data_IF_608734640693
#
_entry.id   IF_608734640693
#
_cell.length_a   1.000
_cell.length_b   1.000
_cell.length_c   1.000
_cell.angle_alpha   90.00
_cell.angle_beta   90.00
_cell.angle_gamma   90.00
#
_symmetry.space_group_name_H-M   'P 1'
#
loop_
_entity.id
_entity.type
_entity.pdbx_description
1 polymer ?
#
# COMPACT_ATOMS: atom_id res chain seq x y z
N UNK A 1 -6.38 12.45 -5.74
CA UNK A 1 -5.48 12.28 -4.17
C UNK A 1 -6.05 12.95 -3.38
N UNK A 2 -6.19 12.73 -2.26
CA UNK A 2 -7.33 13.43 -0.83
C UNK A 2 -6.17 13.80 0.41
N UNK A 3 -6.02 15.60 0.82
CA UNK A 3 -5.24 16.27 1.37
C UNK A 3 -6.26 16.33 2.47
N UNK A 4 -5.48 15.90 3.54
CA UNK A 4 -6.34 16.54 4.96
C UNK A 4 -5.89 15.38 6.19
N UNK A 5 -6.20 16.17 7.51
CA UNK A 5 -5.55 15.41 8.70
C UNK A 5 -5.79 13.43 9.00
N UNK A 6 -4.79 12.75 8.81
CA UNK A 6 -4.80 11.78 8.77
C UNK A 6 -4.51 11.16 10.30
N UNK A 7 -4.18 10.42 10.90
CA UNK A 7 -3.98 9.47 12.35
C UNK A 7 -2.58 9.44 12.17
N UNK A 8 -1.90 9.56 13.48
CA UNK A 8 -0.39 9.69 13.23
C UNK A 8 0.19 10.77 12.34
N UNK A 9 -0.51 12.27 12.21
CA UNK A 9 0.52 13.13 11.01
C UNK A 9 0.99 14.25 11.91
N UNK A 10 1.76 14.27 11.42
CA UNK A 10 2.75 15.68 12.41
C UNK A 10 2.90 16.81 12.10
N UNK A 11 1.46 17.24 10.86
CA UNK A 11 1.45 18.53 10.64
C UNK A 11 0.63 19.36 12.16
N UNK A 12 0.94 20.42 11.89
CA UNK A 12 0.74 21.56 13.29
C UNK A 12 -0.92 21.53 13.36
N UNK A 13 -1.07 21.48 14.83
CA UNK A 13 -2.67 21.03 15.33
C UNK A 13 -3.84 21.24 14.59
N UNK A 14 -3.30 22.73 14.07
CA UNK A 14 -4.08 23.75 13.88
C UNK A 14 -4.84 23.10 11.96
N UNK A 15 -3.53 22.66 11.35
CA UNK A 15 -3.81 21.89 10.03
C UNK A 15 -5.26 20.76 10.02
N UNK A 16 -5.66 20.72 9.15
CA UNK A 16 -6.94 20.09 8.97
C UNK A 16 -7.61 19.78 9.97
N UNK A 17 -7.97 20.61 11.02
CA UNK A 17 -8.56 20.28 12.39
C UNK A 17 -9.78 20.28 12.47
N UNK A 18 -10.69 21.20 10.68
CA UNK A 18 -11.95 21.71 10.51
C UNK A 18 -12.47 20.24 10.22
N UNK A 19 -11.90 19.33 9.54
CA UNK A 19 -11.91 18.14 9.17
C UNK A 19 -12.05 18.23 7.40
N UNK A 20 -12.33 19.41 7.28
CA UNK A 20 -12.24 19.44 5.92
C UNK A 20 -11.11 18.87 5.37
N UNK A 21 -11.34 18.26 3.58
CA UNK A 21 -10.54 17.74 2.51
C UNK A 21 -10.38 18.30 1.48
N UNK A 22 -9.18 18.15 0.89
CA UNK A 22 -8.81 18.89 -0.22
C UNK A 22 -8.63 17.55 -1.53
N UNK A 23 -9.58 17.32 -2.53
CA UNK A 23 -9.28 16.65 -3.39
C UNK A 23 -8.92 17.11 -4.25
N UNK A 24 -7.67 16.91 -4.95
CA UNK A 24 -7.25 17.02 -6.22
C UNK A 24 -7.14 15.73 -7.49
N UNK A 25 -8.29 15.68 -8.01
CA UNK A 25 -7.99 14.77 -9.08
C UNK A 25 -6.84 14.65 -10.10
N UNK A 26 -6.24 13.68 -10.32
CA UNK A 26 -5.00 13.82 -11.16
C UNK A 26 -4.74 12.49 -12.03
N UNK A 27 -4.60 12.60 -13.20
CA UNK A 27 -3.88 11.58 -14.62
C UNK A 27 -2.53 11.77 -14.68
N UNK A 28 -1.98 10.90 -14.06
CA UNK A 28 -0.25 10.51 -14.30
C UNK A 28 0.22 9.58 -15.17
N UNK A 29 1.10 9.49 -15.93
CA UNK A 29 1.65 8.90 -16.66
C UNK A 29 3.09 8.26 -15.99
N UNK A 30 3.01 7.26 -15.98
CA UNK A 30 4.47 6.43 -15.79
C UNK A 30 5.31 6.26 -16.98
N UNK A 31 6.43 5.93 -16.78
CA UNK A 31 7.24 6.56 -18.10
C UNK A 31 8.68 5.16 -17.53
N UNK A 32 8.74 4.45 -18.26
CA UNK A 32 9.89 3.50 -18.42
C UNK A 32 11.33 4.14 -18.52
N UNK A 33 11.72 5.47 -19.07
CA UNK A 33 12.85 6.25 -18.94
C UNK A 33 13.15 6.56 -17.71
N UNK A 34 14.48 6.47 -17.64
CA UNK A 34 15.20 7.42 -16.10
C UNK A 34 14.58 8.87 -15.69
N UNK A 35 14.89 8.98 -14.52
CA UNK A 35 14.85 10.31 -14.04
C UNK A 35 16.13 10.84 -13.72
N UNK A 36 16.09 11.88 -14.41
CA UNK A 36 17.46 12.64 -14.61
C UNK A 36 17.94 14.25 -13.89
N UNK A 37 16.85 14.30 -13.27
CA UNK A 37 17.04 15.31 -12.16
C UNK A 37 17.47 15.11 -10.61
N UNK A 38 17.26 15.60 -9.91
CA UNK A 38 17.73 15.44 -8.26
C UNK A 38 16.69 14.56 -7.68
N UNK A 39 17.33 13.12 -7.16
CA UNK A 39 15.93 12.38 -7.00
C UNK A 39 16.25 12.51 -5.24
N UNK A 40 15.02 12.09 -4.55
CA UNK A 40 14.99 12.51 -2.92
C UNK A 40 15.29 10.99 -2.57
N UNK A 41 15.96 11.15 -1.47
CA UNK A 41 16.03 9.63 -0.53
C UNK A 41 14.67 9.17 -0.76
N UNK A 42 13.80 8.95 -0.47
CA UNK A 42 12.78 8.42 -0.12
C UNK A 42 12.11 7.79 -1.33
N UNK A 43 12.63 8.21 -2.49
CA UNK A 43 12.45 7.26 -3.67
C UNK A 43 13.67 6.37 -4.23
N UNK A 44 14.34 6.91 -3.68
CA UNK A 44 15.78 5.82 -3.78
C UNK A 44 16.49 6.27 -5.46
N UNK A 45 17.89 5.85 -5.52
CA UNK A 45 19.05 6.29 -6.93
C UNK A 45 18.42 6.02 -8.09
N UNK A 46 17.54 4.80 -8.40
CA UNK A 46 16.91 4.19 -9.65
C UNK A 46 15.69 4.63 -9.95
N UNK A 47 15.44 6.25 -9.64
CA UNK A 47 13.63 7.00 -9.97
C UNK A 47 13.50 6.80 -11.38
N UNK A 48 12.69 5.95 -12.08
CA UNK A 48 12.22 6.53 -13.53
C UNK A 48 11.36 7.57 -13.39
N UNK A 49 10.99 8.38 -14.70
CA UNK A 49 10.34 9.18 -14.96
C UNK A 49 8.77 9.63 -14.54
N UNK A 50 7.76 10.13 -14.30
CA UNK A 50 6.69 9.94 -14.05
C UNK A 50 6.14 11.56 -14.03
N UNK A 51 5.47 11.45 -15.20
CA UNK A 51 4.76 12.90 -15.78
C UNK A 51 3.29 12.77 -15.29
N UNK A 52 2.36 14.21 -14.96
CA UNK A 52 1.35 14.25 -14.82
C UNK A 52 0.90 14.75 -16.38
N UNK A 53 -0.11 13.92 -16.95
CA UNK A 53 -0.56 14.09 -18.73
C UNK A 53 -1.22 15.50 -18.39
N UNK A 54 -1.81 16.17 -17.47
CA UNK A 54 -2.43 17.49 -17.67
C UNK A 54 -1.00 18.68 -16.78
N UNK A 55 -0.61 20.01 -17.09
CA UNK A 55 0.15 20.09 -16.18
C UNK A 55 -0.91 21.28 -15.40
N UNK A 56 -2.08 21.57 -14.86
CA UNK A 56 -2.90 21.67 -14.32
C UNK A 56 -4.06 20.59 -13.60
N UNK A 57 -3.94 21.14 -12.17
CA UNK A 57 -5.49 19.99 -11.92
C UNK A 57 -6.27 20.62 -11.50
N UNK A 58 -7.75 20.25 -11.35
CA UNK A 58 -8.58 21.51 -10.74
C UNK A 58 -8.89 20.93 -10.00
N UNK A 59 -9.43 21.86 -8.64
CA UNK A 59 -9.64 21.49 -7.29
C UNK A 59 -11.17 22.47 -6.89
N UNK A 60 -11.82 22.00 -5.83
CA UNK A 60 -12.91 22.30 -5.55
C UNK A 60 -12.66 22.97 -4.22
N UNK A 61 -13.02 24.52 -4.33
CA UNK A 61 -12.88 25.48 -2.72
C UNK A 61 -14.54 26.08 -2.43
N UNK A 62 -14.62 26.75 -1.56
CA UNK A 62 -15.52 27.54 -1.00
C UNK A 62 -15.97 28.74 -2.16
N UNK A 63 -15.07 29.24 -2.86
CA UNK A 63 -14.91 30.10 -3.85
C UNK A 63 -15.23 29.81 -5.24
N UNK A 64 -14.87 28.18 -5.39
CA UNK A 64 -15.83 27.56 -6.59
C UNK A 64 -14.32 26.67 -7.15
N UNK A 65 -14.70 26.90 -8.32
CA UNK A 65 -13.03 26.31 -9.26
C UNK A 65 -11.83 26.99 -9.06
N UNK A 66 -10.65 25.82 -9.06
CA UNK A 66 -9.39 26.47 -9.06
C UNK A 66 -8.19 25.69 -9.22
N UNK A 67 -7.31 26.05 -9.81
CA UNK A 67 -5.94 25.36 -10.69
C UNK A 67 -5.23 25.35 -9.96
N UNK A 68 -4.45 24.68 -9.97
CA UNK A 68 -2.31 24.33 -9.83
C UNK A 68 -2.03 23.64 -10.26
N UNK A 69 -0.58 24.28 -10.75
CA UNK A 69 0.70 23.71 -11.58
C UNK A 69 0.80 22.10 -10.74
N UNK A 70 1.26 21.44 -11.64
CA UNK A 70 1.77 20.12 -11.35
C UNK A 70 2.98 19.96 -12.37
N UNK A 71 4.26 19.41 -12.05
CA UNK A 71 5.04 19.20 -12.79
C UNK A 71 5.02 17.60 -12.53
N UNK A 72 6.04 17.22 -12.92
CA UNK A 72 6.56 15.64 -13.34
C UNK A 72 7.60 15.53 -12.42
N UNK A 73 7.62 13.88 -11.36
CA UNK A 73 9.12 13.54 -11.06
C UNK A 73 9.55 12.07 -10.92
N UNK A 74 10.18 11.69 -10.14
CA UNK A 74 10.39 9.86 -10.12
C UNK A 74 9.89 9.34 -9.43
N UNK A 75 9.80 7.49 -10.05
CA UNK A 75 9.07 7.03 -8.95
C UNK A 75 10.04 6.02 -9.03
N UNK A 76 9.73 4.23 -8.08
CA UNK A 76 10.28 3.57 -8.34
C UNK A 76 9.45 2.48 -7.61
N UNK A 77 9.42 1.46 -8.04
CA UNK A 77 9.19 0.09 -7.17
C UNK A 77 9.99 -0.78 -6.24
N UNK A 78 10.04 -0.83 -5.29
CA UNK A 78 10.72 -1.76 -4.09
C UNK A 78 10.22 -2.98 -4.28
N UNK A 79 11.15 -3.78 -4.26
CA UNK A 79 10.73 -4.97 -4.23
C UNK A 79 10.13 -5.50 -3.07
N UNK A 80 9.14 -6.67 -2.85
CA UNK A 80 8.55 -6.91 -1.58
C UNK A 80 9.57 -7.09 -0.44
N UNK A 81 9.69 -6.79 0.67
CA UNK A 81 10.21 -6.74 2.54
C UNK A 81 9.47 -7.62 2.97
N UNK A 82 10.50 -9.25 3.30
CA UNK A 82 10.60 -10.00 4.45
C UNK A 82 8.86 -10.66 4.69
N UNK A 83 8.32 -10.76 3.22
CA UNK A 83 6.82 -11.52 3.02
C UNK A 83 5.46 -10.18 2.87
N UNK A 84 5.89 -8.79 2.74
CA UNK A 84 5.18 -7.75 2.63
C UNK A 84 4.97 -7.49 0.66
N UNK A 85 4.44 -6.91 0.54
CA UNK A 85 3.73 -6.23 -0.85
C UNK A 85 5.21 -5.56 -1.34
N UNK A 86 4.85 -5.51 -2.59
CA UNK A 86 5.93 -4.62 -3.68
C UNK A 86 5.26 -3.06 -2.67
N UNK A 87 6.48 -2.24 -3.02
CA UNK A 87 5.84 -0.86 -2.30
C UNK A 87 6.34 0.18 -4.07
N UNK A 88 4.91 0.85 -4.46
CA UNK A 88 5.73 1.86 -5.42
C UNK A 88 5.63 3.32 -4.57
N UNK A 89 6.70 4.26 -5.01
CA UNK A 89 6.81 5.51 -4.38
C UNK A 89 6.62 6.24 -5.76
N UNK A 90 6.45 7.15 -5.76
CA UNK A 90 6.59 8.57 -6.93
C UNK A 90 6.68 9.92 -6.23
N UNK A 91 7.26 10.76 -6.80
CA UNK A 91 6.81 12.51 -6.55
C UNK A 91 5.89 13.23 -7.63
N UNK A 92 5.53 14.16 -7.08
CA UNK A 92 4.74 15.02 -8.19
C UNK A 92 5.29 16.94 -7.47
N UNK A 93 5.98 17.64 -8.45
CA UNK A 93 6.10 18.49 -7.93
C UNK A 93 4.90 20.08 -7.93
N UNK A 94 4.27 20.61 -6.91
CA UNK A 94 3.29 21.18 -6.72
C UNK A 94 4.07 22.47 -6.70
N UNK A 95 3.72 23.61 -7.85
CA UNK A 95 4.57 25.00 -7.68
C UNK A 95 4.13 25.88 -6.87
N UNK A 96 2.64 25.93 -6.83
CA UNK A 96 2.17 27.19 -6.01
C UNK A 96 1.67 26.73 -5.11
N UNK A 97 1.11 25.21 -5.00
CA UNK A 97 0.36 24.90 -3.78
C UNK A 97 -0.98 25.06 -3.72
N UNK A 98 -1.38 24.25 -3.40
CA UNK A 98 -2.91 24.17 -3.35
C UNK A 98 -3.91 24.11 -2.04
N UNK A 99 -5.08 25.42 -1.93
CA UNK A 99 -5.32 25.31 -0.26
C UNK A 99 -6.95 25.28 -0.10
N UNK A 100 -7.49 24.90 0.46
CA UNK A 100 -8.92 25.16 0.81
C UNK A 100 -9.11 25.08 2.54
N UNK A 101 -9.64 26.23 2.72
CA UNK A 101 -9.84 26.45 4.43
C UNK A 101 -8.25 26.23 5.19
N UNK A 102 -8.48 26.00 5.77
CA UNK A 102 -7.00 24.92 7.19
C UNK A 102 -6.26 23.81 6.66
N UNK A 103 -6.86 23.75 5.37
CA UNK A 103 -5.95 22.57 4.82
C UNK A 103 -5.06 22.84 2.91
N UNK A 104 -3.79 22.72 3.11
CA UNK A 104 -2.76 23.04 2.25
C UNK A 104 -2.38 21.75 1.42
N UNK A 105 -1.70 21.71 0.44
CA UNK A 105 -0.78 21.03 -0.27
C UNK A 105 0.49 22.37 -0.38
N UNK A 106 2.07 21.90 0.68
CA UNK A 106 2.77 23.27 0.18
C UNK A 106 3.24 23.38 -1.14
N UNK A 107 3.95 24.12 -1.26
CA UNK A 107 4.89 24.61 -2.72
C UNK A 107 5.98 23.26 -2.83
N UNK A 108 6.58 22.82 -3.93
CA UNK A 108 7.69 21.79 -3.87
C UNK A 108 6.72 20.21 -3.84
N UNK A 109 7.77 19.18 -3.45
CA UNK A 109 7.35 17.91 -3.59
C UNK A 109 6.32 17.26 -2.98
N UNK A 110 5.30 16.71 -3.34
CA UNK A 110 4.40 15.40 -2.58
C UNK A 110 4.86 14.07 -3.09
N UNK A 111 4.82 13.94 -1.76
CA UNK A 111 5.68 12.02 -1.67
C UNK A 111 4.06 11.48 -1.92
N UNK A 112 4.42 10.08 -3.09
CA UNK A 112 3.00 8.84 -2.40
C UNK A 112 4.00 7.48 -2.51
N UNK A 113 3.44 7.34 -1.47
CA UNK A 113 3.74 5.40 -1.25
C UNK A 113 2.29 4.58 -1.66
N UNK A 114 2.13 3.80 -2.22
CA UNK A 114 1.59 2.48 -1.92
C UNK A 114 1.81 1.03 -2.00
N UNK A 115 1.27 0.22 -1.22
CA UNK A 115 1.21 -1.22 -1.82
C UNK A 115 0.91 -1.58 -2.91
N UNK A 116 1.53 -2.28 -3.57
CA UNK A 116 1.08 -2.97 -4.80
C UNK A 116 1.84 -4.49 -5.28
N UNK A 117 0.84 -5.60 -6.04
CA UNK A 117 1.19 -6.53 -6.11
C UNK A 117 1.26 -6.89 -7.94
N UNK A 118 1.83 -7.84 -8.29
CA UNK A 118 1.80 -8.53 -9.40
C UNK A 118 0.41 -9.32 -9.58
N UNK A 119 0.06 -9.57 -10.87
CA UNK A 119 -1.54 -10.76 -10.94
C UNK A 119 -0.76 -12.17 -10.75
N UNK A 120 0.27 -12.33 -11.13
CA UNK A 120 0.46 -13.92 -11.14
C UNK A 120 0.62 -14.13 -9.34
N UNK A 121 1.37 -13.24 -8.50
CA UNK A 121 1.79 -13.01 -7.08
C UNK A 121 0.26 -13.24 -6.23
N UNK A 122 -0.84 -12.48 -6.87
CA UNK A 122 -2.22 -12.63 -6.01
C UNK A 122 -3.00 -14.12 -6.35
N UNK A 123 -2.80 -14.37 -7.62
CA UNK A 123 -2.97 -15.88 -7.61
C UNK A 123 -2.49 -16.92 -7.33
N UNK A 124 -1.48 -17.03 -6.85
CA UNK A 124 -0.11 -17.78 -6.25
C UNK A 124 -1.01 -18.11 -5.22
N UNK A 125 -0.64 -16.48 -4.53
CA UNK A 125 -1.37 -16.66 -3.02
C UNK A 125 -2.53 -17.03 -2.62
N UNK A 126 -3.77 -16.60 -3.30
CA UNK A 126 -5.00 -16.96 -3.53
C UNK A 126 -5.06 -18.17 -3.25
N UNK A 127 -4.17 -19.43 -4.48
CA UNK A 127 -3.60 -20.36 -4.55
C UNK A 127 -4.19 -21.39 -2.98
N UNK A 128 -2.60 -20.52 -2.24
CA UNK A 128 -1.56 -21.29 -1.75
C UNK A 128 -2.86 -21.17 -0.33
N UNK A 129 -3.31 -19.73 -0.05
CA UNK A 129 -4.45 -19.64 0.66
C UNK A 129 -5.40 -21.01 1.36
N UNK A 130 -5.96 -21.14 -0.35
CA UNK A 130 -7.43 -21.56 -0.38
C UNK A 130 -6.85 -23.71 -0.17
N UNK A 131 -5.67 -23.51 -0.22
CA UNK A 131 -5.16 -25.34 -0.06
C UNK A 131 -5.11 -25.36 1.36
N UNK A 132 -3.89 -23.88 1.78
CA UNK A 132 -3.97 -23.88 3.60
C UNK A 132 -5.08 -24.25 4.33
N UNK A 133 -6.26 -23.39 3.79
CA UNK A 133 -6.99 -23.35 4.36
C UNK A 133 -8.26 -24.45 4.71
N UNK A 134 -8.01 -25.77 3.84
CA UNK A 134 -8.60 -26.68 2.85
C UNK A 134 -7.77 -27.61 3.86
N UNK A 135 -6.66 -27.39 4.47
CA UNK A 135 -5.96 -28.46 5.24
C UNK A 135 -6.03 -28.01 6.48
N UNK A 136 -6.55 -26.46 7.17
CA UNK A 136 -6.31 -26.75 8.33
C UNK A 136 -8.17 -27.36 8.54
N UNK A 137 -9.14 -26.92 8.04
CA UNK A 137 -10.34 -26.99 8.36
C UNK A 137 -10.75 -28.92 8.19
N UNK A 138 -9.99 -29.40 6.92
CA UNK A 138 -10.13 -30.51 7.24
C UNK A 138 -8.45 -31.56 7.98
N UNK A 139 -7.64 -31.73 7.19
CA UNK A 139 -7.01 -33.39 7.74
C UNK A 139 -6.12 -32.34 9.38
N UNK A 140 -5.61 -31.37 9.35
CA UNK A 140 -5.27 -30.44 10.66
C UNK A 140 -6.12 -30.58 11.64
N UNK A 141 -7.33 -29.95 10.95
CA UNK A 141 -8.31 -30.02 12.36
C UNK A 141 -8.65 -31.30 12.84
N UNK A 142 -9.09 -32.07 11.89
CA UNK A 142 -9.98 -33.15 12.28
C UNK A 142 -8.70 -33.80 13.14
N UNK A 143 -7.47 -34.20 12.60
CA UNK A 143 -6.26 -35.03 13.04
C UNK A 143 -5.95 -34.04 15.09
N UNK A 144 -6.02 -33.25 15.13
CA UNK A 144 -6.07 -32.05 16.05
C UNK A 144 -7.70 -32.33 17.09
N UNK A 145 -8.35 -31.76 16.43
CA UNK A 145 -9.73 -32.48 17.02
C UNK A 145 -9.83 -34.04 18.13
N UNK A 146 -9.49 -34.55 16.75
CA UNK A 146 -9.40 -36.52 17.38
C UNK A 146 -8.44 -36.48 18.44
N UNK A 147 -7.28 -36.19 18.16
CA UNK A 147 -6.08 -36.19 19.35
C UNK A 147 -6.04 -35.08 20.43
N UNK A 148 -7.02 -34.40 20.52
CA UNK A 148 -8.16 -33.34 22.02
C UNK A 148 -9.10 -34.04 22.63
N UNK A 149 -9.65 -34.75 21.47
CA UNK A 149 -10.93 -35.46 22.24
C UNK A 149 -10.33 -36.71 22.76
N UNK A 150 -9.44 -37.59 22.56
CA UNK A 150 -9.35 -38.87 22.46
C UNK A 150 -8.00 -38.70 23.72
N UNK A 151 -7.54 -37.70 24.29
CA UNK A 151 -6.82 -36.74 25.56
C UNK A 151 -8.13 -36.26 26.36
N UNK A 152 -8.53 -35.90 26.22
CA UNK A 152 -9.85 -35.56 27.20
C UNK A 152 -10.69 -36.64 27.96
N UNK A 153 -10.65 -37.46 26.60
CA UNK A 153 -11.90 -38.72 27.38
C UNK A 153 -10.62 -39.96 28.35
N UNK A 154 -9.26 -39.87 27.83
CA UNK A 154 -8.66 -40.68 28.81
C UNK A 154 -8.16 -40.49 29.93
N UNK A 155 -7.73 -41.52 30.87
CA UNK A 155 -7.41 -41.83 32.30
C UNK A 155 -6.26 -41.71 32.35
N UNK A 156 -5.64 -41.09 33.64
CA UNK A 156 -4.44 -40.69 34.26
C UNK A 156 -3.19 -41.45 33.48
N UNK A 157 -3.26 -42.62 33.32
CA UNK A 157 -2.04 -42.92 32.79
C UNK A 157 -1.65 -43.18 30.91
N UNK A 158 -3.16 -43.52 30.21
CA UNK A 158 -3.55 -42.71 29.13
C UNK A 158 -3.16 -41.43 28.71
N UNK A 159 -3.16 -40.63 29.47
CA UNK A 159 -2.99 -39.29 29.29
C UNK A 159 -1.38 -39.41 28.94
N UNK A 160 -0.81 -39.80 29.49
CA UNK A 160 0.95 -39.56 29.72
C UNK A 160 0.81 -40.23 28.06
N UNK A 161 0.45 -41.34 27.83
CA UNK A 161 0.80 -41.95 26.54
C UNK A 161 0.16 -41.00 24.83
N UNK A 162 -0.93 -40.32 25.52
CA UNK A 162 -1.86 -40.01 24.51
C UNK A 162 -0.98 -38.62 24.20
N UNK A 163 -0.50 -38.50 24.99
CA UNK A 163 0.46 -36.38 25.27
C UNK A 163 1.10 -36.60 23.54
N UNK A 164 2.22 -36.68 23.23
CA UNK A 164 3.16 -37.08 22.18
C UNK A 164 2.24 -36.71 21.00
N UNK A 165 1.03 -37.74 20.80
CA UNK A 165 0.26 -37.30 19.63
C UNK A 165 -0.60 -36.12 19.92
N UNK A 166 -1.35 -35.60 20.79
CA UNK A 166 -1.68 -34.21 21.09
C UNK A 166 -0.91 -32.98 20.68
N UNK A 167 0.48 -33.43 21.30
CA UNK A 167 1.79 -31.85 20.86
C UNK A 167 2.20 -32.09 19.12
N UNK A 168 2.15 -32.90 18.83
CA UNK A 168 2.38 -33.49 17.49
C UNK A 168 1.50 -32.35 16.28
N UNK A 169 -0.30 -32.84 16.83
CA UNK A 169 -1.38 -32.14 15.92
C UNK A 169 -1.40 -30.86 16.60
N UNK A 170 -0.96 -30.33 17.49
CA UNK A 170 -0.88 -28.81 18.26
C UNK A 170 -0.01 -28.20 17.10
N UNK A 171 1.95 -28.86 16.84
CA UNK A 171 2.76 -28.30 16.34
C UNK A 171 2.01 -28.11 14.45
N UNK A 172 1.77 -29.05 14.14
CA UNK A 172 0.96 -28.51 12.95
C UNK A 172 0.10 -27.83 12.75
N UNK A 173 -0.93 -27.99 13.45
CA UNK A 173 -2.04 -26.43 13.49
C UNK A 173 -1.28 -25.52 13.78
N UNK A 174 -0.36 -25.16 14.56
CA UNK A 174 0.35 -23.39 15.12
C UNK A 174 1.01 -23.43 13.73
N UNK A 175 1.79 -24.38 13.16
CA UNK A 175 2.64 -24.35 11.99
C UNK A 175 1.67 -23.44 11.15
N UNK A 176 0.48 -24.12 10.89
CA UNK A 176 0.03 -24.04 9.51
C UNK A 176 -0.79 -22.54 9.65
N UNK A 177 -1.28 -22.04 11.01
CA UNK A 177 -1.74 -20.99 11.20
C UNK A 177 -0.78 -19.85 10.92
N UNK A 178 0.48 -20.04 11.21
CA UNK A 178 2.21 -19.10 11.03
C UNK A 178 1.88 -19.20 9.66
N UNK A 179 1.98 -20.02 8.42
CA UNK A 179 2.05 -20.21 7.48
C UNK A 179 1.04 -19.06 6.77
N UNK A 180 -0.19 -19.68 7.62
CA UNK A 180 -1.33 -18.65 6.72
C UNK A 180 -1.51 -17.39 6.88
N UNK A 181 -0.96 -16.99 8.37
CA UNK A 181 -0.12 -15.30 9.04
C UNK A 181 0.61 -14.68 7.51
N UNK A 182 1.29 -15.47 7.07
CA UNK A 182 2.89 -14.75 6.13
C UNK A 182 2.02 -15.07 5.02
N UNK A 183 1.16 -15.70 4.44
CA UNK A 183 0.12 -15.69 3.28
C UNK A 183 -0.73 -13.87 3.66
N UNK A 184 -1.32 -14.08 4.45
CA UNK A 184 -2.11 -13.15 4.37
C UNK A 184 -1.19 -11.39 4.84
N UNK A 185 -0.29 -11.91 5.13
CA UNK A 185 0.69 -10.52 5.45
C UNK A 185 1.10 -10.24 3.55
N UNK A 186 1.23 -11.12 2.91
CA UNK A 186 1.97 -10.76 1.52
C UNK A 186 0.54 -10.54 0.56
N UNK A 187 -0.48 -10.81 1.07
CA UNK A 187 -1.63 -10.87 0.00
C UNK A 187 -2.41 -8.98 0.01
N UNK A 188 -2.64 -9.02 -1.09
CA UNK A 188 -3.87 -7.63 -0.67
C UNK A 188 -5.21 -7.99 0.50
N UNK A 189 -5.34 -7.28 1.16
CA UNK A 189 -6.52 -7.11 2.33
C UNK A 189 -7.53 -7.46 1.15
N UNK A 190 -9.35 -7.24 2.15
CA UNK A 190 -10.14 -7.66 1.80
C UNK A 190 -10.52 -6.73 0.53
N UNK A 191 -10.27 -5.53 1.44
CA UNK A 191 -10.88 -4.07 0.40
C UNK A 191 -9.82 -3.91 -0.68
N UNK A 192 -8.83 -3.97 -0.99
CA UNK A 192 -7.49 -4.03 -1.92
C UNK A 192 -8.19 -5.35 -3.23
N UNK A 193 -9.08 -6.41 -3.00
CA UNK A 193 -8.99 -7.32 -3.86
C UNK A 193 -10.01 -6.95 -5.22
N UNK A 194 -10.57 -5.92 -5.13
CA UNK A 194 -11.49 -4.70 -6.04
C UNK A 194 -10.45 -4.14 -6.82
N UNK A 195 -9.63 -4.36 -6.46
CA UNK A 195 -7.97 -3.18 -7.62
C UNK A 195 -8.68 -3.53 -8.91
N UNK A 196 -8.28 -2.33 -9.60
CA UNK A 196 -8.47 -2.48 -11.45
C UNK A 196 -6.69 -3.13 -11.66
N UNK A 197 -6.28 -3.66 -11.87
CA UNK A 197 -5.28 -4.00 -12.07
C UNK A 197 -4.85 -3.52 -13.58
N UNK A 198 -3.94 -2.63 -13.69
CA UNK A 198 -3.04 -1.75 -14.79
C UNK A 198 -1.59 -2.71 -15.71
N UNK A 199 -1.78 -2.22 -16.66
CA UNK A 199 -0.19 -2.23 -17.14
C UNK A 199 0.57 -1.68 -16.47
N UNK A 200 2.02 -1.49 -16.01
CA UNK A 200 3.02 -0.62 -15.67
C UNK A 200 4.23 -0.88 -16.46
N UNK A 201 4.81 0.26 -16.57
CA UNK A 201 5.84 0.35 -17.61
C UNK A 201 7.16 -0.39 -16.65
N UNK A 202 8.08 -1.03 -17.34
CA UNK A 202 9.33 -2.28 -17.17
C UNK A 202 8.12 -3.38 -16.13
N UNK A 203 7.29 -3.31 -16.00
CA UNK A 203 6.91 -4.83 -15.59
C UNK A 203 5.58 -5.61 -16.76
N UNK A 204 6.19 -7.15 -16.83
CA UNK A 204 5.16 -7.71 -17.97
C UNK A 204 4.16 -7.90 -17.33
N UNK A 205 3.85 -8.19 -16.13
CA UNK A 205 2.29 -8.26 -15.49
C UNK A 205 1.96 -7.13 -15.36
N UNK A 206 0.54 -7.62 -15.38
CA UNK A 206 -0.51 -6.39 -14.66
C UNK A 206 -0.26 -6.13 -13.03
N UNK A 207 -0.05 -4.84 -12.57
CA UNK A 207 0.58 -4.04 -11.89
C UNK A 207 -1.06 -4.13 -10.45
N UNK A 208 -1.16 -4.83 -9.13
CA UNK A 208 -2.37 -3.85 -8.41
C UNK A 208 -2.10 -2.89 -7.64
N UNK A 209 -2.68 -1.83 -7.20
CA UNK A 209 -1.75 -1.17 -6.50
C UNK A 209 -3.17 -0.58 -5.34
N UNK A 210 -2.90 -0.90 -3.97
CA UNK A 210 -3.43 -0.06 -3.11
C UNK A 210 -4.13 1.45 -2.85
N UNK A 211 -4.89 1.75 -1.99
CA UNK A 211 -4.98 3.21 -1.72
C UNK A 211 -3.45 3.28 -0.99
N UNK A 212 -2.75 4.44 -0.94
CA UNK A 212 -1.47 4.73 -0.69
C UNK A 212 -1.36 6.06 0.36
N UNK A 213 -0.48 6.16 0.90
CA UNK A 213 -0.10 8.00 1.66
C UNK A 213 0.08 8.56 0.89
N UNK A 214 0.19 10.05 1.36
CA UNK A 214 1.06 11.27 0.88
C UNK A 214 1.59 11.53 1.67
N UNK A 215 2.91 12.13 1.53
CA UNK A 215 3.26 13.41 2.94
C UNK A 215 4.25 14.28 2.18
N UNK A 216 4.99 15.04 2.65
CA UNK A 216 5.10 16.38 2.29
C UNK A 216 6.75 16.49 3.03
N UNK A 217 7.99 16.88 2.40
CA UNK A 217 9.20 16.71 3.06
C UNK A 217 9.56 17.94 3.93
N UNK A 218 9.89 18.18 5.06
CA UNK A 218 9.63 19.10 6.00
C UNK A 218 11.62 19.38 7.14
N UNK A 219 11.84 20.37 7.01
CA UNK A 219 12.60 20.54 7.74
C UNK A 219 12.36 20.40 9.26
N UNK A 220 12.56 19.57 9.83
CA UNK A 220 12.88 19.01 11.40
C UNK A 220 13.00 20.53 12.44
N UNK A 221 12.14 20.43 13.23
CA UNK A 221 12.80 21.71 14.05
C UNK A 221 14.25 22.21 14.58
N UNK A 222 14.72 23.03 14.67
CA UNK A 222 16.09 23.27 14.77
C UNK A 222 16.64 23.09 14.18
N UNK A 223 17.03 22.63 12.86
CA UNK A 223 17.90 22.54 12.60
C UNK A 223 18.38 20.91 12.24
N UNK A 224 17.21 20.10 12.75
CA UNK A 224 17.39 18.78 12.73
C UNK A 224 17.38 17.94 11.28
N UNK A 225 17.31 16.72 11.22
CA UNK A 225 17.23 16.00 10.00
C UNK A 225 15.93 16.18 9.10
N UNK A 226 16.30 15.94 7.91
CA UNK A 226 15.00 16.35 7.30
C UNK A 226 13.96 15.21 7.67
N UNK A 227 12.10 15.48 7.65
CA UNK A 227 11.30 14.42 8.17
C UNK A 227 10.09 14.48 6.70
N UNK A 228 9.18 13.45 6.71
CA UNK A 228 8.20 13.23 6.14
C UNK A 228 6.76 13.31 6.80
N UNK A 229 6.05 14.31 6.66
CA UNK A 229 4.56 14.65 7.27
C UNK A 229 3.70 14.23 6.46
N UNK A 230 2.63 13.30 7.08
CA UNK A 230 1.73 12.23 6.49
C UNK A 230 0.68 13.59 5.80
N UNK A 231 0.13 14.22 4.69
CA UNK A 231 -0.59 14.98 4.05
C UNK A 231 -1.97 14.39 3.79
N UNK A 232 -2.06 13.09 3.99
CA UNK A 232 -3.56 12.57 3.08
C UNK A 232 -3.29 11.19 2.82
N UNK A 233 -4.32 10.83 1.77
CA UNK A 233 -4.24 9.41 1.33
C UNK A 233 -4.72 9.35 -0.67
N UNK A 234 -4.06 8.92 -1.20
CA UNK A 234 -4.54 8.55 -2.39
C UNK A 234 -5.00 6.79 -2.74
N UNK A 235 -6.28 6.73 -3.75
CA UNK A 235 -5.94 5.82 -4.73
C UNK A 235 -5.75 6.09 -6.00
N UNK A 236 -5.88 5.08 -6.83
CA UNK A 236 -5.76 5.26 -8.26
C UNK A 236 -6.50 4.25 -9.02
N UNK A 237 -6.88 4.01 -10.66
CA UNK A 237 -7.53 3.13 -10.86
C UNK A 237 -6.54 3.44 -12.73
N UNK A 238 -6.22 2.54 -13.57
CA UNK A 238 -5.64 2.91 -15.12
C UNK A 238 -6.84 3.10 -15.61
N UNK A 239 -6.14 4.14 -16.33
CA UNK A 239 -7.39 5.00 -17.14
C UNK A 239 -6.79 4.39 -18.86
N UNK A 240 -7.26 3.90 -19.47
CA UNK A 240 -7.67 3.98 -21.28
C UNK A 240 -6.97 4.68 -21.67
N UNK A 241 -5.43 4.13 -21.89
CA UNK A 241 -4.73 5.65 -23.00
C UNK A 241 -5.58 5.53 -24.03
N UNK A 242 -6.21 6.67 -24.43
CA UNK A 242 -6.80 7.00 -25.32
C UNK A 242 -5.19 7.74 -25.96
N UNK A 243 -5.08 6.83 -27.41
CA UNK A 243 -3.88 6.99 -28.12
C UNK A 243 -5.05 7.74 -28.90
N UNK A 244 -4.77 9.22 -29.10
CA UNK A 244 -4.61 10.24 -30.05
C UNK A 244 -3.57 10.01 -31.24
N UNK A 245 -3.95 8.92 -32.16
CA UNK A 245 -3.35 9.16 -33.49
C UNK A 245 -3.37 10.28 -34.23
N UNK A 246 -2.34 10.90 -33.83
CA UNK A 246 -1.67 11.89 -34.90
C UNK A 246 -0.97 11.04 -35.75
#
# INVERSE_FOLDING_TARGET
MNVGRESGTWMPSDWGASGTRLAVPLVVDFKAEPYTGEVDRLIGRKAMKVVPVESEAIYMTEGGERKVKVGGGGWTIEPPAAGGPAVIRFWLEFGAGAAKRDVEIPTGQVFFSAAGWMDEEVATGEKARKELLGLLEGTIGEEFKQASDDYGRAGLFEKILKLPRLVKATIARDNAVAKMFEIDKSMPKKNDIGLKPGKFPLVESRFRMAEGGLCVKRNGKMGGSEEYHILGTWGCSPVKVISDTM
#
